data_IF_706907535245
#
_entry.id   IF_706907535245
#
_cell.length_a   1.000
_cell.length_b   1.000
_cell.length_c   1.000
_cell.angle_alpha   90.00
_cell.angle_beta   90.00
_cell.angle_gamma   90.00
#
_symmetry.space_group_name_H-M   'P 1'
#
loop_
_entity.id
_entity.type
_entity.pdbx_description
1 polymer ?
#
# COMPACT_ATOMS: atom_id res chain seq x y z
N UNK A 1 27.08 -4.45 -3.42
CA UNK A 1 26.54 -2.69 -2.49
C UNK A 1 25.28 -3.13 -3.59
N UNK A 2 24.14 -4.08 -2.92
CA UNK A 2 22.80 -3.52 -3.66
C UNK A 2 22.34 -2.11 -3.46
N UNK A 3 21.46 -1.64 -4.47
CA UNK A 3 20.39 -0.26 -4.66
C UNK A 3 19.38 -0.57 -4.41
N UNK A 4 19.00 0.18 -3.43
CA UNK A 4 17.55 1.00 -3.36
C UNK A 4 17.30 1.41 -4.25
N UNK A 5 15.75 1.49 -4.57
CA UNK A 5 15.37 1.82 -5.61
C UNK A 5 13.70 2.37 -5.04
N UNK A 6 13.61 3.46 -6.23
CA UNK A 6 12.09 4.06 -6.13
C UNK A 6 11.56 3.65 -6.97
N UNK A 7 10.39 3.08 -7.38
CA UNK A 7 9.38 2.85 -8.70
C UNK A 7 8.14 3.22 -8.35
N UNK A 8 7.37 3.66 -9.99
CA UNK A 8 6.24 3.74 -9.49
C UNK A 8 5.37 2.54 -9.28
N UNK A 9 4.26 2.63 -8.92
CA UNK A 9 3.80 1.30 -8.92
C UNK A 9 2.76 0.53 -10.31
N UNK A 10 2.49 0.05 -10.41
CA UNK A 10 1.84 -0.96 -11.71
C UNK A 10 0.90 -1.86 -11.03
N UNK A 11 0.03 -2.53 -11.60
CA UNK A 11 -1.27 -3.62 -11.43
C UNK A 11 -1.21 -4.64 -11.00
N UNK A 12 0.63 -4.68 -11.66
CA UNK A 12 1.47 -6.31 -10.67
C UNK A 12 1.36 -6.37 -9.43
N UNK A 13 1.36 -4.96 -9.31
CA UNK A 13 2.26 -5.00 -7.20
C UNK A 13 1.18 -4.78 -6.29
N UNK A 14 -0.32 -4.99 -7.02
CA UNK A 14 -1.17 -5.07 -6.06
C UNK A 14 -1.40 -5.78 -4.83
N UNK A 15 -0.88 -7.02 -4.95
CA UNK A 15 -0.70 -8.06 -3.59
C UNK A 15 0.02 -7.95 -3.00
N UNK A 16 1.33 -6.85 -3.20
CA UNK A 16 1.99 -6.90 -2.46
C UNK A 16 1.84 -5.44 -1.51
N UNK A 17 1.53 -4.19 -2.28
CA UNK A 17 0.64 -3.43 -2.09
C UNK A 17 0.31 -3.47 -0.96
N UNK A 18 -1.42 -4.47 -1.32
CA UNK A 18 -2.23 -4.47 -0.26
C UNK A 18 -2.06 -5.21 0.66
N UNK A 19 -0.95 -6.01 0.84
CA UNK A 19 -0.03 -7.04 2.21
C UNK A 19 0.21 -6.13 3.35
N UNK A 20 1.11 -4.61 2.74
CA UNK A 20 1.13 -3.86 3.97
C UNK A 20 0.20 -2.89 4.24
N UNK A 21 -0.79 -2.72 3.11
CA UNK A 21 -2.01 -1.59 3.52
C UNK A 21 -2.80 -2.67 4.54
N UNK A 22 -3.00 -4.28 4.79
CA UNK A 22 -3.79 -4.97 5.73
C UNK A 22 -2.82 -4.75 7.08
N UNK A 23 -1.50 -5.19 6.87
CA UNK A 23 -0.46 -4.99 8.54
C UNK A 23 -1.01 -3.00 9.24
N UNK A 24 -1.16 -2.65 8.21
CA UNK A 24 -1.23 -1.46 8.91
C UNK A 24 -2.31 -0.98 9.36
N UNK A 25 -3.37 -1.47 8.66
CA UNK A 25 -4.84 -1.24 9.39
C UNK A 25 -5.77 -2.55 10.16
N UNK A 26 -4.33 -3.73 10.36
CA UNK A 26 -4.67 -4.38 11.32
C UNK A 26 -3.88 -4.13 13.19
N UNK A 27 -2.78 -3.03 12.76
CA UNK A 27 -2.56 -2.58 13.47
C UNK A 27 -3.58 -1.07 14.71
N UNK A 28 -3.89 -0.31 13.50
CA UNK A 28 -4.79 0.69 13.83
C UNK A 28 -6.06 0.24 14.07
N UNK A 29 -6.87 -1.23 14.27
CA UNK A 29 -7.71 -1.73 14.47
C UNK A 29 -7.85 -2.42 16.10
N UNK A 30 -6.19 -2.77 16.23
CA UNK A 30 -5.95 -2.85 17.85
C UNK A 30 -5.81 -1.69 18.84
N UNK A 31 -5.48 -0.88 18.41
CA UNK A 31 -5.10 0.57 19.34
C UNK A 31 -6.56 1.23 19.15
N UNK A 32 -7.27 1.13 18.04
CA UNK A 32 -8.60 2.30 17.51
C UNK A 32 -9.91 1.93 16.93
N UNK A 33 -10.83 0.88 17.89
CA UNK A 33 -11.40 -0.02 17.46
C UNK A 33 -12.79 0.57 17.70
N UNK A 34 -13.17 1.59 17.49
CA UNK A 34 -13.98 3.01 17.19
C UNK A 34 -14.00 3.47 16.47
N UNK A 35 -13.23 3.66 15.12
CA UNK A 35 -12.79 4.06 14.15
C UNK A 35 -12.29 2.70 13.13
N UNK A 36 -11.97 1.89 13.48
CA UNK A 36 -11.15 1.00 12.98
C UNK A 36 -11.75 -0.57 12.87
N UNK A 37 -12.63 -1.30 12.45
CA UNK A 37 -13.11 -2.48 12.23
C UNK A 37 -12.03 -3.64 11.86
N UNK A 38 -12.49 -4.87 11.79
CA UNK A 38 -11.34 -5.98 10.96
C UNK A 38 -12.67 -6.38 10.01
N UNK A 39 -11.89 -6.62 9.14
CA UNK A 39 -12.15 -6.81 7.37
C UNK A 39 -11.58 -7.34 6.64
N UNK A 40 -12.15 -8.06 6.33
CA UNK A 40 -11.60 -9.54 5.04
C UNK A 40 -10.57 -8.78 4.14
N UNK A 41 -10.91 -7.55 3.58
CA UNK A 41 -10.21 -6.79 2.35
C UNK A 41 -10.14 -6.01 2.48
N UNK A 42 -9.13 -4.80 2.91
CA UNK A 42 -8.91 -3.40 3.44
C UNK A 42 -8.79 -2.88 1.91
N UNK A 43 -8.06 -2.97 0.62
CA UNK A 43 -7.94 -2.15 0.00
C UNK A 43 -8.68 -3.41 -1.42
N UNK A 44 -9.89 -2.89 -1.73
CA UNK A 44 -10.49 -3.25 -3.15
C UNK A 44 -9.63 -3.24 -4.11
N UNK A 45 -9.57 -4.50 -4.80
CA UNK A 45 -8.94 -4.92 -6.30
C UNK A 45 -9.49 -3.73 -7.34
N UNK A 46 -10.44 -3.26 -7.41
CA UNK A 46 -10.78 -2.81 -7.82
C UNK A 46 -10.08 -1.18 -7.99
N UNK A 47 -10.33 -0.70 -6.46
CA UNK A 47 -9.62 1.07 -6.63
C UNK A 47 -8.31 0.95 -6.84
N UNK A 48 -7.26 -0.43 -6.20
CA UNK A 48 -6.17 -0.30 -6.41
C UNK A 48 -5.71 0.20 -8.13
N UNK A 49 -6.24 -0.73 -8.88
CA UNK A 49 -6.35 -0.76 -10.57
C UNK A 49 -6.63 0.77 -11.15
N UNK A 50 -7.51 1.19 -10.29
CA UNK A 50 -8.05 2.68 -11.09
C UNK A 50 -6.94 3.64 -10.71
N UNK A 51 -5.69 3.39 -9.44
CA UNK A 51 -4.71 4.24 -9.08
C UNK A 51 -3.80 4.58 -9.95
N UNK A 52 -3.30 3.65 -10.76
CA UNK A 52 -2.18 4.15 -11.75
C UNK A 52 -2.03 4.44 -12.62
N UNK A 53 -3.55 4.28 -13.16
CA UNK A 53 -3.96 5.02 -14.44
C UNK A 53 -4.86 6.69 -14.13
N UNK A 54 -4.73 7.26 -12.72
CA UNK A 54 -5.28 8.03 -12.77
C UNK A 54 -4.45 9.22 -12.23
N UNK A 55 -4.58 10.80 -13.55
CA UNK A 55 -3.57 11.70 -13.68
C UNK A 55 -2.95 11.87 -12.53
N UNK A 56 -4.17 12.49 -11.72
CA UNK A 56 -4.11 12.74 -10.04
C UNK A 56 -3.54 11.51 -8.98
N UNK A 57 -3.05 10.81 -9.00
CA UNK A 57 -2.80 9.57 -8.27
C UNK A 57 -1.37 8.66 -8.95
N UNK A 58 -0.78 8.91 -7.94
CA UNK A 58 0.56 8.14 -7.74
C UNK A 58 0.99 7.75 -6.49
N UNK A 59 0.96 6.30 -6.94
CA UNK A 59 1.61 5.33 -5.96
C UNK A 59 3.23 4.38 -6.28
N UNK A 60 3.64 5.14 -5.50
CA UNK A 60 5.63 4.58 -5.65
C UNK A 60 5.94 3.76 -4.07
N UNK A 61 6.78 3.06 -4.92
CA UNK A 61 7.59 1.84 -3.97
C UNK A 61 8.78 1.64 -4.07
N UNK A 62 9.03 2.03 -2.95
CA UNK A 62 10.72 1.83 -2.58
C UNK A 62 10.90 0.37 -2.03
N UNK A 63 11.40 0.28 -2.59
CA UNK A 63 12.71 -1.39 -2.44
C UNK A 63 13.93 -1.03 -2.26
N UNK A 64 13.72 -1.69 -0.67
CA UNK A 64 15.31 -2.27 0.10
C UNK A 64 15.40 -3.14 0.12
N UNK A 65 16.72 -3.70 0.17
CA UNK A 65 17.19 -5.23 -0.35
C UNK A 65 17.62 -5.68 1.08
N UNK A 66 17.50 -4.74 2.09
CA UNK A 66 18.03 -5.17 3.72
C UNK A 66 16.71 -5.40 4.51
N UNK A 67 15.68 -4.69 4.37
CA UNK A 67 14.19 -4.65 5.34
C UNK A 67 13.19 -4.83 4.04
N UNK A 68 12.03 -5.27 4.07
CA UNK A 68 11.23 -5.52 2.95
C UNK A 68 10.60 -4.61 1.95
N UNK A 69 9.93 -4.45 1.11
CA UNK A 69 9.20 -3.50 0.70
C UNK A 69 8.56 -2.14 1.02
N UNK A 70 8.94 -0.95 1.32
CA UNK A 70 7.82 -0.24 1.78
C UNK A 70 6.96 1.07 0.78
N UNK A 71 5.56 1.08 0.30
CA UNK A 71 5.21 1.88 -0.42
C UNK A 71 4.70 3.50 0.44
N UNK A 72 5.08 4.53 -0.32
CA UNK A 72 4.33 5.23 0.14
C UNK A 72 3.49 5.87 -0.82
N UNK A 73 1.85 5.78 -0.38
CA UNK A 73 1.10 6.53 -1.00
C UNK A 73 0.51 7.99 -0.55
N UNK A 74 1.15 8.90 -1.49
CA UNK A 74 0.40 10.65 -1.34
C UNK A 74 -1.30 10.17 -1.69
N UNK A 75 -1.90 9.52 -1.15
CA UNK A 75 -3.44 9.59 -1.15
C UNK A 75 -4.23 10.14 0.62
N UNK A 76 -4.15 11.51 1.00
CA UNK A 76 -4.85 11.43 1.63
C UNK A 76 -6.30 10.79 1.91
N UNK A 77 -6.61 10.02 2.83
CA UNK A 77 -7.36 9.45 3.61
C UNK A 77 -7.80 10.47 4.43
#
# INVERSE_FOLDING_TARGET
MGDDSIYTATNKDYYAVNSLVSEGHEEHVKEELAVFKSIESVMPKSYFQDLPDNQNSHIFIAKNKCLGVQYQCNCIL
#
